data_IF_235410790805
#
_entry.id   IF_235410790805
#
_cell.length_a   1.000
_cell.length_b   1.000
_cell.length_c   1.000
_cell.angle_alpha   90.00
_cell.angle_beta   90.00
_cell.angle_gamma   90.00
#
_symmetry.space_group_name_H-M   'P 1'
#
loop_
_entity.id
_entity.type
_entity.pdbx_description
1 polymer ?
#
# COMPACT_ATOMS: atom_id res chain seq x y z
N UNK A 1 -16.71 0.39 8.43
CA UNK A 1 -15.71 -0.71 7.89
C UNK A 1 -16.39 -1.68 7.32
N UNK A 2 -17.97 -2.47 8.14
CA UNK A 2 -18.14 -3.56 7.55
C UNK A 2 -19.48 -3.10 6.42
N UNK A 3 -19.79 -2.29 6.15
CA UNK A 3 -20.58 -1.67 5.00
C UNK A 3 -19.79 -1.72 3.76
N UNK A 4 -18.87 -1.59 3.92
CA UNK A 4 -17.29 -1.49 2.65
C UNK A 4 -17.17 -2.85 2.55
N UNK A 5 -16.60 -3.50 3.03
CA UNK A 5 -16.62 -5.01 2.84
C UNK A 5 -17.85 -5.71 2.41
N UNK A 6 -18.48 -5.27 3.03
CA UNK A 6 -20.04 -6.15 1.64
C UNK A 6 -20.35 -5.65 0.33
N UNK A 7 -19.80 -4.85 0.27
CA UNK A 7 -19.69 -3.88 -0.96
C UNK A 7 -18.39 -4.80 -2.08
N UNK A 8 -17.30 -4.41 -1.37
CA UNK A 8 -16.72 -5.01 -2.12
C UNK A 8 -16.44 -6.70 -2.40
N UNK A 9 -17.13 -7.36 -1.31
CA UNK A 9 -17.61 -8.94 -1.45
C UNK A 9 -18.52 -9.11 -3.07
N UNK A 10 -19.52 -7.93 -3.24
CA UNK A 10 -20.07 -8.11 -4.28
C UNK A 10 -19.54 -8.19 -5.50
N UNK A 11 -18.49 -7.89 -5.66
CA UNK A 11 -17.38 -7.48 -6.77
C UNK A 11 -16.56 -9.10 -7.44
N UNK A 12 -17.01 -9.52 -6.53
CA UNK A 12 -16.58 -11.77 -6.70
C UNK A 12 -17.09 -12.25 -7.47
N UNK A 13 -16.21 -12.84 -8.85
CA UNK A 13 -17.09 -13.62 -9.35
C UNK A 13 -17.43 -14.79 -9.08
N UNK A 14 -16.48 -15.24 -8.38
CA UNK A 14 -16.79 -16.90 -7.83
C UNK A 14 -15.89 -17.42 -8.65
N UNK A 15 -14.45 -16.86 -9.15
CA UNK A 15 -13.59 -17.62 -10.21
C UNK A 15 -12.68 -18.19 -9.30
N UNK A 16 -12.29 -19.06 -9.87
CA UNK A 16 -11.35 -20.50 -10.08
C UNK A 16 -10.39 -19.74 -8.95
N UNK A 17 -9.55 -18.52 -9.40
CA UNK A 17 -7.93 -17.76 -8.61
C UNK A 17 -8.12 -16.75 -8.37
N UNK A 18 -9.00 -16.73 -7.26
CA UNK A 18 -8.99 -15.77 -6.33
C UNK A 18 -9.05 -14.34 -7.03
N UNK A 19 -10.25 -14.67 -7.45
CA UNK A 19 -10.45 -12.60 -7.77
C UNK A 19 -10.04 -11.59 -6.98
N UNK A 20 -9.63 -10.40 -7.37
CA UNK A 20 -9.30 -9.36 -6.66
C UNK A 20 -10.04 -8.35 -6.89
N UNK A 21 -10.93 -7.59 -5.59
CA UNK A 21 -11.66 -6.40 -6.57
C UNK A 21 -10.92 -5.26 -5.28
N UNK A 22 -10.55 -4.33 -5.57
CA UNK A 22 -10.04 -3.03 -4.65
C UNK A 22 -11.43 -2.00 -4.83
N UNK A 23 -11.24 -1.82 -2.99
CA UNK A 23 -12.37 -0.44 -2.87
C UNK A 23 -11.95 0.64 -2.59
N UNK A 24 -12.02 1.59 -3.57
CA UNK A 24 -11.13 2.94 -2.74
C UNK A 24 -12.23 3.84 -1.98
N UNK A 25 -11.65 3.71 -0.73
CA UNK A 25 -11.88 4.70 0.39
C UNK A 25 -11.45 5.99 0.24
N UNK A 26 -11.62 7.04 0.29
CA UNK A 26 -11.06 8.49 0.31
C UNK A 26 -12.15 9.02 1.44
N UNK A 27 -11.62 8.98 2.81
CA UNK A 27 -12.09 9.45 3.70
C UNK A 27 -11.71 11.27 3.81
N UNK A 28 -10.74 11.71 3.23
CA UNK A 28 -10.15 13.53 3.44
C UNK A 28 -9.37 13.70 2.16
N UNK A 29 -9.96 14.67 1.60
CA UNK A 29 -8.89 15.30 0.85
C UNK A 29 -7.34 15.18 1.25
N UNK A 30 -7.15 14.44 0.05
CA UNK A 30 -5.50 13.96 -0.14
C UNK A 30 -5.22 12.60 0.46
N UNK A 31 -6.44 11.82 1.21
CA UNK A 31 -6.43 10.29 1.62
C UNK A 31 -6.47 9.73 0.83
N UNK A 32 -6.23 8.55 0.03
CA UNK A 32 -6.23 7.48 -0.55
C UNK A 32 -6.14 6.29 0.47
N UNK A 33 -7.32 5.05 0.58
CA UNK A 33 -7.33 3.99 1.25
C UNK A 33 -8.22 3.10 0.20
N UNK A 34 -7.01 1.76 -0.07
CA UNK A 34 -7.92 0.83 -0.50
C UNK A 34 -7.71 -0.74 -0.01
N UNK A 35 -8.66 -1.45 -0.56
CA UNK A 35 -8.92 -3.08 0.06
C UNK A 35 -8.90 -3.83 -0.62
N UNK A 36 -7.84 -4.70 -0.68
CA UNK A 36 -8.14 -6.09 -1.42
C UNK A 36 -8.97 -6.97 -1.02
N UNK A 37 -9.98 -7.55 -1.94
CA UNK A 37 -10.78 -8.88 -1.04
C UNK A 37 -10.88 -9.67 -1.90
N UNK A 38 -10.68 -11.15 -1.43
CA UNK A 38 -11.17 -12.31 -1.87
C UNK A 38 -12.09 -12.53 -1.11
N UNK A 39 -13.63 -12.40 -2.26
CA UNK A 39 -14.57 -12.52 -1.39
C UNK A 39 -15.26 -11.97 -0.04
N UNK A 40 -15.55 -12.53 0.85
CA UNK A 40 -15.41 -11.74 2.29
C UNK A 40 -14.02 -11.63 3.06
N UNK A 41 -13.27 -12.35 2.53
CA UNK A 41 -11.55 -11.98 3.47
C UNK A 41 -11.06 -11.18 2.69
N UNK A 42 -10.61 -10.06 3.50
CA UNK A 42 -9.41 -9.14 3.57
C UNK A 42 -8.31 -9.87 3.01
N UNK A 43 -7.70 -9.25 1.66
CA UNK A 43 -6.52 -9.91 1.59
C UNK A 43 -5.01 -9.02 1.45
N UNK A 44 -5.73 -7.91 1.53
CA UNK A 44 -4.63 -6.53 1.65
C UNK A 44 -5.44 -5.05 1.69
N UNK A 45 -4.34 -3.80 2.26
CA UNK A 45 -5.19 -3.14 2.03
C UNK A 45 -3.43 -1.88 1.97
N UNK A 46 -3.94 -0.90 1.83
CA UNK A 46 -3.00 0.58 1.38
C UNK A 46 -3.82 1.39 2.32
N UNK A 47 -2.90 2.42 2.00
CA UNK A 47 -2.96 3.75 2.05
C UNK A 47 -1.85 4.80 1.93
N UNK A 48 -2.78 6.27 1.18
CA UNK A 48 -1.39 7.03 0.98
C UNK A 48 -2.03 8.05 1.36
N UNK A 49 -1.30 9.37 1.26
CA UNK A 49 -1.21 10.86 2.00
C UNK A 49 -0.30 11.60 0.83
N UNK A 50 -1.41 12.83 1.01
CA UNK A 50 -1.28 13.93 0.23
C UNK A 50 -1.26 15.21 0.98
N UNK A 51 0.11 15.21 1.56
CA UNK A 51 0.27 16.56 2.76
C UNK A 51 0.59 17.96 1.74
N UNK A 52 -0.75 18.43 2.27
CA UNK A 52 -0.80 19.98 1.27
C UNK A 52 0.15 20.78 1.89
N UNK A 53 0.49 21.53 0.20
CA UNK A 53 1.58 22.39 -0.14
C UNK A 53 3.07 21.54 -0.35
N UNK A 54 2.84 19.94 -0.03
CA UNK A 54 4.65 19.82 -0.02
C UNK A 54 4.60 18.87 -1.67
N UNK A 55 5.29 18.61 -2.70
CA UNK A 55 5.58 18.20 -3.36
C UNK A 55 5.66 16.27 -3.58
N UNK A 56 5.60 15.88 -2.35
CA UNK A 56 5.46 14.60 -2.42
C UNK A 56 4.85 14.02 -1.57
N UNK A 57 4.14 12.73 -2.06
CA UNK A 57 2.74 11.85 -1.14
C UNK A 57 3.68 10.88 -0.51
N UNK A 58 2.90 10.11 0.51
CA UNK A 58 3.41 9.00 1.36
C UNK A 58 2.63 7.92 0.97
N UNK A 59 2.80 6.65 0.85
CA UNK A 59 2.73 5.33 1.62
C UNK A 59 3.12 5.22 2.21
N UNK A 60 1.76 5.70 3.05
CA UNK A 60 1.54 5.38 4.62
C UNK A 60 1.61 4.07 5.47
N UNK A 61 0.40 3.24 4.50
CA UNK A 61 1.30 1.73 5.14
C UNK A 61 0.76 0.71 3.81
N UNK A 62 0.93 -0.60 3.88
CA UNK A 62 0.73 -1.62 3.23
C UNK A 62 0.89 -2.50 3.97
N UNK A 63 -0.43 -3.52 3.73
CA UNK A 63 -0.36 -4.83 4.48
C UNK A 63 -1.38 -5.90 3.35
N UNK A 64 -0.22 -7.37 3.60
CA UNK A 64 -1.14 -8.46 2.29
C UNK A 64 -1.20 -9.45 3.93
N UNK A 65 -2.25 -9.76 3.92
CA UNK A 65 -2.47 -10.56 4.41
C UNK A 65 -1.62 -12.52 4.22
N UNK A 66 -1.05 -13.08 5.11
CA UNK A 66 -0.07 -14.05 4.95
C UNK A 66 -0.49 -15.45 3.63
N UNK A 67 -1.71 -15.44 3.56
CA UNK A 67 -2.40 -16.23 2.54
C UNK A 67 -2.35 -15.67 2.00
N UNK A 68 -2.23 -14.71 1.45
CA UNK A 68 -2.49 -13.99 0.06
C UNK A 68 -1.44 -13.10 0.03
N UNK A 69 0.18 -13.72 0.06
CA UNK A 69 1.60 -13.55 0.01
C UNK A 69 2.11 -14.08 -1.07
N UNK A 70 2.87 -13.21 -1.53
CA UNK A 70 3.43 -13.43 -2.96
C UNK A 70 2.61 -13.88 -4.31
N UNK A 71 1.34 -13.53 -4.35
CA UNK A 71 0.39 -13.50 -5.35
C UNK A 71 -0.11 -12.01 -6.06
N UNK A 72 0.86 -11.45 -5.95
CA UNK A 72 1.09 -9.82 -6.66
C UNK A 72 0.18 -8.75 -6.09
N UNK A 73 -0.21 -9.28 -4.82
CA UNK A 73 -1.38 -8.04 -4.49
C UNK A 73 -0.64 -6.98 -3.64
N UNK A 74 0.76 -6.99 -3.31
CA UNK A 74 0.73 -5.74 -2.46
C UNK A 74 1.45 -5.04 -3.73
N UNK A 75 2.21 -5.60 -4.95
CA UNK A 75 2.14 -4.52 -6.34
C UNK A 75 1.15 -3.91 -6.59
N UNK A 76 -0.47 -4.92 -6.86
CA UNK A 76 -1.04 -4.14 -7.34
C UNK A 76 -1.90 -3.17 -6.54
N UNK A 77 -2.13 -3.22 -5.18
CA UNK A 77 -2.24 -2.64 -4.21
C UNK A 77 -1.58 -0.87 -4.54
N UNK A 78 -0.27 -1.14 -4.55
CA UNK A 78 0.95 -0.17 -4.74
C UNK A 78 0.28 0.07 -5.64
N UNK A 79 0.42 -0.08 -6.89
CA UNK A 79 0.14 0.41 -8.58
C UNK A 79 -1.10 1.38 -8.35
N UNK A 80 -2.30 0.80 -7.65
CA UNK A 80 -3.35 1.13 -7.57
C UNK A 80 -3.77 2.94 -6.71
N UNK A 81 -2.79 2.61 -5.55
CA UNK A 81 -3.05 3.97 -4.59
C UNK A 81 -1.91 5.18 -5.89
N UNK A 82 -0.99 4.34 -6.24
CA UNK A 82 0.20 5.38 -7.33
C UNK A 82 -0.81 6.09 -7.82
N UNK A 83 -2.00 5.27 -8.44
CA UNK A 83 -2.42 6.07 -9.86
C UNK A 83 -3.63 7.15 -9.38
N UNK A 84 -3.96 7.14 -7.96
CA UNK A 84 -4.67 7.94 -7.23
C UNK A 84 -4.55 9.32 -6.59
N UNK A 85 -2.84 8.79 -6.82
CA UNK A 85 -2.02 10.16 -5.92
C UNK A 85 -1.43 11.28 -7.24
N UNK A 86 -1.27 12.02 -6.72
CA UNK A 86 -1.15 13.04 -7.94
C UNK A 86 0.68 13.82 -7.51
N UNK A 87 0.86 14.25 -6.25
CA UNK A 87 2.36 13.94 -6.17
C UNK A 87 3.66 13.72 -7.26
N UNK A 88 4.30 14.44 -7.70
CA UNK A 88 5.57 14.09 -8.47
C UNK A 88 6.54 12.86 -7.58
N UNK A 89 6.74 13.05 -6.66
CA UNK A 89 7.44 12.20 -5.54
C UNK A 89 6.76 11.26 -4.64
N UNK A 90 7.02 9.99 -4.44
CA UNK A 90 6.05 9.06 -3.58
C UNK A 90 7.77 8.84 -2.83
N UNK A 91 6.71 9.26 -1.39
CA UNK A 91 7.97 8.66 -0.37
C UNK A 91 7.19 7.05 0.43
N UNK A 92 8.35 6.47 1.40
CA UNK A 92 7.75 5.21 1.98
C UNK A 92 8.53 5.18 3.12
N UNK A 93 8.29 4.68 4.22
CA UNK A 93 8.90 3.96 5.44
C UNK A 93 9.32 2.88 5.25
N UNK A 94 9.93 1.71 5.64
CA UNK A 94 9.74 0.42 5.73
C UNK A 94 10.81 0.35 6.70
N UNK A 95 10.76 -1.09 8.06
CA UNK A 95 11.80 -1.51 8.30
C UNK A 95 12.62 -2.29 7.74
N UNK A 96 13.54 -2.25 8.37
CA UNK A 96 15.22 -2.18 7.67
C UNK A 96 15.14 -3.65 7.59
N UNK A 97 14.46 -4.71 8.54
CA UNK A 97 14.38 -5.97 8.59
C UNK A 97 13.48 -6.80 7.21
N UNK A 98 12.65 -5.79 7.10
CA UNK A 98 11.41 -5.93 6.40
C UNK A 98 11.83 -6.52 4.50
N UNK A 99 12.44 -7.39 4.60
CA UNK A 99 13.03 -8.00 2.96
C UNK A 99 12.16 -8.13 2.45
N UNK A 100 10.53 -8.83 2.47
CA UNK A 100 9.99 -8.49 1.20
C UNK A 100 9.13 -7.49 1.06
N UNK A 101 8.92 -6.75 1.69
CA UNK A 101 8.79 -5.25 1.82
C UNK A 101 9.75 -4.14 0.58
N UNK A 102 10.96 -4.61 1.01
CA UNK A 102 12.22 -3.27 0.56
C UNK A 102 12.12 -4.17 -1.24
N UNK A 103 12.47 -5.06 -1.52
CA UNK A 103 12.36 -5.89 -2.29
C UNK A 103 10.92 -5.43 -3.57
N UNK A 104 9.60 -5.69 -2.39
CA UNK A 104 8.59 -5.29 -3.61
C UNK A 104 8.37 -3.70 -3.77
N UNK A 105 9.23 -2.88 -2.90
CA UNK A 105 9.21 -1.26 -3.15
C UNK A 105 10.57 -1.10 -4.86
N UNK A 106 11.11 -1.51 -4.37
CA UNK A 106 12.58 -2.00 -5.10
C UNK A 106 11.89 -2.03 -6.44
N UNK A 107 11.08 -3.33 -6.85
CA UNK A 107 10.93 -3.75 -7.73
C UNK A 107 9.89 -2.64 -8.43
N UNK A 108 9.13 -1.95 -7.53
CA UNK A 108 8.59 -1.14 -8.32
C UNK A 108 8.61 0.33 -8.76
N UNK A 109 9.93 0.53 -8.22
CA UNK A 109 10.60 1.64 -8.83
C UNK A 109 11.37 2.74 -7.59
N UNK A 110 11.00 2.32 -6.19
CA UNK A 110 11.61 2.42 -5.40
C UNK A 110 12.80 3.24 -5.32
N UNK A 111 13.83 3.63 -4.62
CA UNK A 111 14.95 3.41 -3.79
C UNK A 111 15.13 4.13 -2.76
N UNK A 112 16.11 3.55 -2.41
CA UNK A 112 16.69 3.94 -0.62
C UNK A 112 17.48 5.18 -0.79
N UNK A 113 16.97 6.18 0.14
CA UNK A 113 17.46 7.33 -0.07
C UNK A 113 18.26 7.57 1.39
N UNK A 114 17.24 7.36 2.68
CA UNK A 114 17.70 7.62 3.99
C UNK A 114 17.13 6.42 4.72
N UNK A 115 18.59 6.16 5.64
CA UNK A 115 18.24 5.26 6.98
C UNK A 115 17.87 6.54 8.41
N UNK A 116 16.58 6.16 8.97
CA UNK A 116 16.80 6.50 10.01
C UNK A 116 16.81 5.87 11.15
N UNK A 117 17.80 6.01 12.05
CA UNK A 117 18.28 4.99 13.06
C UNK A 117 17.36 4.99 14.46
N UNK A 118 16.94 4.29 14.56
CA UNK A 118 15.60 4.35 15.62
C UNK A 118 14.43 4.80 15.47
N UNK A 119 13.96 4.47 14.36
CA UNK A 119 12.78 5.21 13.58
C UNK A 119 11.56 5.15 14.80
N UNK A 120 11.53 3.45 14.20
CA UNK A 120 10.41 2.80 15.59
C UNK A 120 10.54 2.54 16.67
N UNK A 121 9.25 2.10 17.51
CA UNK A 121 9.48 2.74 18.61
C UNK A 121 9.99 1.54 19.32
N UNK A 122 10.42 0.55 18.68
CA UNK A 122 11.07 -0.85 19.39
C UNK A 122 12.97 -1.00 19.16
N UNK A 123 13.36 0.71 18.11
CA UNK A 123 14.61 0.94 17.87
C UNK A 123 14.82 0.25 17.02
N UNK A 124 14.40 -0.34 16.16
CA UNK A 124 14.73 -0.87 14.71
C UNK A 124 14.81 0.58 13.70
N UNK A 125 15.89 0.33 12.82
CA UNK A 125 15.97 1.39 12.01
C UNK A 125 15.06 1.53 10.99
N UNK A 126 14.53 2.46 10.24
CA UNK A 126 13.54 2.68 8.99
C UNK A 126 14.09 3.17 7.66
N UNK A 127 14.05 2.87 6.60
CA UNK A 127 14.68 3.30 5.40
C UNK A 127 13.57 3.94 4.62
N UNK A 128 14.13 5.18 4.27
CA UNK A 128 13.03 5.98 3.22
C UNK A 128 13.50 5.63 2.26
N UNK A 129 12.38 5.50 1.47
CA UNK A 129 12.62 4.98 -0.24
C UNK A 129 11.39 6.31 -1.11
N UNK A 130 12.25 6.49 -1.93
CA UNK A 130 11.37 7.24 -3.11
C UNK A 130 11.13 6.95 -3.91
N UNK A 131 10.23 7.30 -5.20
CA UNK A 131 9.90 6.75 -6.59
C UNK A 131 9.14 8.27 -7.05
N UNK A 132 10.28 8.63 -8.00
CA UNK A 132 9.80 9.63 -8.95
C UNK A 132 9.06 9.26 -10.39
N UNK A 133 8.38 10.52 -10.63
CA UNK A 133 7.16 9.85 -11.72
C UNK A 133 6.52 11.26 -12.93
#
# INVERSE_FOLDING_TARGET
>A
MAAVWRLERACFAGEAYDPLTLLLLVAWPGNVSLKAMNSKTLAGFIAGDEPGGEPFAWIVTLGVAPAYQRRGIGARLLGECEARLTRPTLRLMVRASNAPAIALYRKSGYVHVRTDAGYYGDGEAGLLMEKQR
#
